data_IF_612644697486
#
_entry.id   IF_612644697486
#
_cell.length_a   1.000
_cell.length_b   1.000
_cell.length_c   1.000
_cell.angle_alpha   90.00
_cell.angle_beta   90.00
_cell.angle_gamma   90.00
#
_symmetry.space_group_name_H-M   'P 1'
#
loop_
_entity.id
_entity.type
_entity.pdbx_description
1 polymer ?
#
# COMPACT_ATOMS: atom_id res chain seq x y z
N UNK A 1 1.82 21.04 -14.36
CA UNK A 1 0.78 21.07 -15.49
C UNK A 1 2.17 21.21 -16.81
N UNK A 2 2.40 19.56 -17.18
CA UNK A 2 2.97 19.37 -18.50
C UNK A 2 2.00 18.69 -19.57
N UNK A 3 1.52 19.22 -20.63
CA UNK A 3 1.28 19.15 -21.82
C UNK A 3 0.84 17.49 -21.81
N UNK A 4 -0.30 17.39 -22.53
CA UNK A 4 -0.98 15.96 -22.59
C UNK A 4 -0.97 16.56 -24.35
N UNK A 5 0.41 15.99 -24.59
CA UNK A 5 0.87 14.57 -25.35
C UNK A 5 -0.38 13.68 -24.89
N UNK A 6 -1.48 13.65 -25.88
CA UNK A 6 -2.61 12.67 -25.81
C UNK A 6 -2.59 11.32 -25.17
N UNK A 7 -2.95 10.83 -24.24
CA UNK A 7 -3.05 9.61 -23.62
C UNK A 7 -2.11 8.44 -24.70
N UNK A 8 -3.86 8.78 -25.63
CA UNK A 8 -4.05 8.07 -26.65
C UNK A 8 -2.56 7.73 -27.53
N UNK A 9 -1.79 8.65 -27.84
CA UNK A 9 -0.58 8.49 -28.64
C UNK A 9 0.49 7.43 -28.30
N UNK A 10 0.42 7.48 -26.07
CA UNK A 10 1.03 6.36 -25.52
C UNK A 10 0.36 5.11 -25.80
N UNK A 11 -0.68 4.93 -25.88
CA UNK A 11 -1.17 3.55 -25.97
C UNK A 11 -2.10 3.18 -26.80
N UNK A 12 -1.87 4.18 -28.01
CA UNK A 12 -1.89 3.80 -29.35
C UNK A 12 -1.29 2.63 -30.01
N UNK A 13 -0.08 2.50 -29.88
CA UNK A 13 0.83 1.33 -29.96
C UNK A 13 0.76 0.32 -29.11
N UNK A 14 -0.29 0.18 -28.16
CA UNK A 14 -0.20 -1.39 -27.98
C UNK A 14 -1.99 -1.43 -27.72
N UNK A 15 -3.00 -0.79 -28.48
CA UNK A 15 -4.27 -1.16 -28.73
C UNK A 15 -4.32 -2.20 -29.82
N UNK A 16 -4.88 -3.15 -29.79
CA UNK A 16 -5.20 -3.87 -30.88
C UNK A 16 -6.34 -3.57 -31.77
N UNK A 17 -6.20 -3.88 -32.96
CA UNK A 17 -7.48 -2.73 -33.95
C UNK A 17 -8.43 -3.23 -33.95
N UNK A 18 -9.19 -1.76 -33.36
CA UNK A 18 -10.75 -1.75 -33.72
C UNK A 18 -11.13 -2.29 -32.10
N UNK A 19 -9.48 -1.94 -30.86
CA UNK A 19 -10.11 -1.55 -29.66
C UNK A 19 -10.48 -0.60 -29.42
N UNK A 20 -11.18 0.14 -28.85
CA UNK A 20 -11.67 1.71 -27.84
C UNK A 20 -11.31 1.79 -26.40
N UNK A 21 -10.70 2.67 -25.85
CA UNK A 21 -9.97 3.13 -24.71
C UNK A 21 -11.44 3.82 -24.07
N UNK A 22 -11.75 3.09 -23.45
CA UNK A 22 -13.03 3.85 -22.14
C UNK A 22 -12.64 4.63 -21.10
N UNK A 23 -11.76 4.76 -20.24
CA UNK A 23 -11.00 5.39 -19.69
C UNK A 23 -9.85 5.35 -19.47
N UNK A 24 -8.97 6.37 -18.83
CA UNK A 24 -7.36 6.36 -18.79
C UNK A 24 -7.25 6.93 -17.46
N UNK A 25 -6.10 6.31 -16.75
CA UNK A 25 -5.64 6.85 -15.39
C UNK A 25 -4.02 7.00 -15.76
N UNK A 26 -3.68 8.34 -15.36
CA UNK A 26 -2.46 8.29 -15.37
C UNK A 26 -1.64 8.76 -13.87
N UNK A 27 -0.68 8.01 -13.02
CA UNK A 27 0.01 8.67 -12.23
C UNK A 27 1.50 9.06 -12.57
N UNK A 28 1.96 8.89 -11.53
CA UNK A 28 3.44 9.82 -12.04
C UNK A 28 4.41 8.81 -12.97
N UNK A 29 4.16 7.58 -12.21
CA UNK A 29 5.14 6.31 -12.88
C UNK A 29 3.90 5.23 -13.21
N UNK A 30 2.58 5.38 -13.31
CA UNK A 30 1.89 4.44 -14.18
C UNK A 30 0.80 4.76 -14.77
N UNK A 31 0.75 4.44 -16.07
CA UNK A 31 -0.30 4.55 -17.30
C UNK A 31 -1.31 3.44 -16.90
N UNK A 32 -2.71 3.41 -16.57
CA UNK A 32 -3.72 2.46 -16.49
C UNK A 32 -4.96 3.09 -17.62
N UNK A 33 -5.63 2.06 -18.54
CA UNK A 33 -6.09 2.13 -19.96
C UNK A 33 -7.01 1.00 -19.94
N UNK A 34 -8.43 1.29 -19.41
CA UNK A 34 -9.34 0.76 -19.71
C UNK A 34 -9.95 0.33 -20.92
N UNK A 35 -10.19 -0.55 -21.76
CA UNK A 35 -10.43 -0.54 -23.09
C UNK A 35 -11.71 -1.31 -22.92
N UNK A 36 -12.81 -1.46 -24.24
CA UNK A 36 -13.84 -1.97 -24.22
C UNK A 36 -13.55 -4.05 -24.58
N UNK A 37 -11.80 -4.61 -23.99
CA UNK A 37 -11.81 -5.72 -23.86
C UNK A 37 -11.10 -6.02 -22.62
N UNK A 38 -10.18 -5.38 -22.34
CA UNK A 38 -9.14 -5.57 -21.13
C UNK A 38 -8.42 -4.25 -20.78
N UNK A 39 -7.58 -4.26 -19.70
CA UNK A 39 -6.97 -3.39 -18.66
C UNK A 39 -5.47 -3.15 -19.36
N UNK A 40 -5.24 -2.42 -20.05
CA UNK A 40 -3.62 -2.39 -20.02
C UNK A 40 -3.12 -1.76 -19.26
N UNK A 41 -1.54 -1.64 -18.27
CA UNK A 41 -0.95 -1.55 -17.15
C UNK A 41 0.36 -1.23 -18.14
N UNK A 42 0.84 0.30 -18.18
CA UNK A 42 2.59 0.74 -18.08
C UNK A 42 2.71 0.87 -16.91
N UNK A 43 3.71 0.60 -16.62
CA UNK A 43 4.95 0.94 -15.30
C UNK A 43 6.01 1.38 -15.96
N UNK A 44 6.28 2.72 -15.91
CA UNK A 44 7.90 2.84 -15.74
C UNK A 44 8.98 2.75 -14.07
N UNK A 45 9.82 2.07 -14.31
CA UNK A 45 10.49 2.03 -12.99
C UNK A 45 12.23 1.85 -13.25
N UNK A 46 13.04 2.07 -12.58
CA UNK A 46 14.49 2.20 -12.83
C UNK A 46 15.02 0.46 -12.36
N UNK A 47 15.93 0.13 -13.14
CA UNK A 47 16.34 -1.40 -12.74
C UNK A 47 18.34 -1.22 -12.77
N UNK A 48 18.80 -0.99 -11.63
CA UNK A 48 20.18 -1.41 -12.14
C UNK A 48 20.42 0.09 -12.97
N UNK A 49 20.19 1.58 -12.66
CA UNK A 49 20.19 2.35 -13.06
C UNK A 49 19.74 2.38 -15.09
N UNK A 50 18.87 1.84 -15.31
CA UNK A 50 18.34 1.71 -16.19
C UNK A 50 16.52 1.80 -16.18
N UNK A 51 16.30 2.92 -17.20
CA UNK A 51 14.50 2.69 -17.22
C UNK A 51 14.27 1.73 -17.86
N UNK A 52 13.67 0.94 -17.22
CA UNK A 52 12.43 -0.31 -17.66
C UNK A 52 10.84 0.32 -17.56
N UNK A 53 10.51 0.00 -18.69
CA UNK A 53 9.03 -0.17 -18.82
C UNK A 53 8.13 -1.50 -18.50
N UNK A 54 7.64 -1.77 -17.62
CA UNK A 54 6.53 -2.95 -17.80
C UNK A 54 5.56 -2.81 -18.04
N UNK A 55 4.47 -4.04 -18.79
CA UNK A 55 3.40 -3.93 -19.96
C UNK A 55 2.76 -4.78 -19.44
N UNK A 56 1.68 -4.79 -18.31
CA UNK A 56 0.66 -5.76 -17.93
C UNK A 56 -0.82 -5.28 -18.60
N UNK A 57 -1.41 -7.23 -19.20
CA UNK A 57 -2.57 -6.64 -19.96
C UNK A 57 -3.50 -7.77 -18.92
N UNK A 58 -4.80 -7.25 -18.65
CA UNK A 58 -5.59 -8.51 -18.02
C UNK A 58 -6.86 -8.26 -18.80
N UNK A 59 -7.40 -9.65 -19.78
CA UNK A 59 -8.31 -9.72 -20.80
C UNK A 59 -9.53 -9.31 -19.10
N UNK A 60 -10.79 -8.53 -20.05
CA UNK A 60 -11.92 -8.35 -19.12
C UNK A 60 -13.07 -9.08 -20.33
N UNK A 61 -12.92 -9.56 -20.92
CA UNK A 61 -14.00 -10.13 -21.83
C UNK A 61 -13.59 -11.31 -22.51
N UNK A 62 -14.24 -12.26 -22.32
CA UNK A 62 -14.18 -14.18 -22.59
C UNK A 62 -14.97 -15.39 -21.92
N UNK A 63 -14.84 -16.17 -22.16
CA UNK A 63 -15.92 -16.98 -21.40
C UNK A 63 -15.56 -17.23 -20.20
N UNK A 64 -14.22 -16.91 -19.46
CA UNK A 64 -13.61 -17.39 -18.38
C UNK A 64 -14.33 -16.55 -17.33
N UNK A 65 -14.24 -14.96 -17.87
CA UNK A 65 -15.07 -14.00 -17.05
C UNK A 65 -15.94 -14.34 -16.33
N UNK A 66 -16.32 -14.27 -14.89
CA UNK A 66 -18.00 -13.80 -14.23
C UNK A 66 -18.26 -12.83 -14.52
N UNK A 67 -17.28 -11.99 -13.59
CA UNK A 67 -18.02 -10.48 -13.07
C UNK A 67 -16.55 -10.24 -12.47
N UNK A 68 -17.03 -8.66 -11.99
CA UNK A 68 -15.85 -7.85 -11.62
C UNK A 68 -16.54 -7.40 -10.05
N UNK A 69 -15.79 -7.13 -9.13
CA UNK A 69 -15.96 -6.77 -7.88
C UNK A 69 -14.85 -5.21 -7.55
N UNK A 70 -16.02 -3.85 -7.58
CA UNK A 70 -15.17 -2.97 -7.20
C UNK A 70 -15.83 -2.53 -5.45
N UNK A 71 -14.23 -2.72 -4.33
CA UNK A 71 -14.44 -2.41 -3.32
C UNK A 71 -13.29 -0.88 -2.86
N UNK A 72 -13.99 -0.32 -2.04
CA UNK A 72 -13.10 1.23 -2.27
C UNK A 72 -12.67 1.27 -0.34
N UNK A 73 -11.22 1.15 -0.07
CA UNK A 73 -10.71 0.88 1.11
C UNK A 73 -9.93 2.84 1.63
N UNK A 74 -11.04 2.86 2.18
CA UNK A 74 -10.40 4.23 2.99
C UNK A 74 -9.12 4.06 3.64
N UNK A 75 -8.77 5.48 3.66
CA UNK A 75 -7.08 5.43 4.45
C UNK A 75 -7.05 5.20 5.57
N UNK A 76 -6.42 4.99 6.21
CA UNK A 76 -6.75 4.24 7.55
C UNK A 76 -5.63 5.53 8.59
N UNK A 77 -6.20 6.58 9.10
CA UNK A 77 -5.83 7.25 9.77
C UNK A 77 -4.64 6.97 11.19
N UNK A 78 -3.79 7.58 10.99
CA UNK A 78 -2.90 7.49 12.22
C UNK A 78 -3.75 7.04 13.98
N UNK A 79 -3.64 6.24 14.88
CA UNK A 79 -4.51 6.04 15.73
C UNK A 79 -3.32 6.55 16.87
N UNK A 80 -3.81 7.92 16.90
CA UNK A 80 -2.69 9.23 18.14
C UNK A 80 -2.79 8.71 19.72
N UNK A 81 -4.13 8.01 19.73
CA UNK A 81 -4.30 7.55 21.06
C UNK A 81 -3.39 6.40 21.51
N UNK A 82 -3.14 5.21 20.38
CA UNK A 82 -2.34 4.23 20.63
C UNK A 82 -0.91 4.54 20.53
N UNK A 83 -0.42 5.58 19.77
CA UNK A 83 0.63 6.55 19.37
C UNK A 83 1.08 6.86 20.77
N UNK A 84 0.44 8.06 21.07
CA UNK A 84 0.39 8.08 22.47
C UNK A 84 1.05 7.28 23.82
N UNK A 85 0.46 6.49 23.63
CA UNK A 85 0.29 5.30 24.33
C UNK A 85 1.70 4.38 24.84
N UNK A 86 2.08 3.93 23.24
CA UNK A 86 2.92 3.35 23.02
C UNK A 86 4.55 4.46 23.78
N UNK A 87 4.28 5.58 22.83
CA UNK A 87 5.61 6.53 22.79
C UNK A 87 5.49 6.56 24.67
N UNK A 88 4.48 6.33 25.43
CA UNK A 88 4.52 6.50 27.14
C UNK A 88 5.71 4.97 27.63
N UNK A 89 4.97 4.22 27.22
CA UNK A 89 5.63 3.04 27.08
C UNK A 89 6.90 3.15 27.06
N UNK A 90 7.34 3.24 25.66
CA UNK A 90 8.65 3.47 25.45
C UNK A 90 9.86 4.24 26.59
N UNK A 91 8.76 5.54 26.26
CA UNK A 91 9.71 6.70 27.29
C UNK A 91 10.03 5.83 28.63
N UNK A 92 9.12 5.98 29.46
CA UNK A 92 9.20 5.11 30.58
C UNK A 92 9.95 4.04 30.88
N UNK A 93 9.84 2.78 29.91
CA UNK A 93 11.09 1.59 29.90
C UNK A 93 12.70 2.73 29.57
N UNK A 94 13.04 3.34 29.07
CA UNK A 94 14.03 4.00 28.50
C UNK A 94 14.78 5.01 29.66
N UNK A 95 13.28 5.08 30.59
CA UNK A 95 14.15 5.80 31.83
C UNK A 95 14.26 5.03 32.75
N UNK A 96 13.66 3.88 33.02
CA UNK A 96 14.21 2.54 33.73
C UNK A 96 15.79 2.25 33.02
N UNK A 97 15.43 1.46 31.77
CA UNK A 97 17.16 1.23 30.98
C UNK A 97 18.29 2.32 31.28
N UNK A 98 18.04 3.21 31.22
CA UNK A 98 18.70 4.58 31.56
C UNK A 98 19.95 4.60 33.01
N UNK A 99 18.47 4.81 33.89
CA UNK A 99 18.85 4.55 35.64
C UNK A 99 19.39 2.99 35.75
N UNK A 100 19.22 2.16 35.36
CA UNK A 100 20.13 0.45 35.28
C UNK A 100 21.26 1.35 34.70
N UNK A 101 21.67 1.30 33.38
CA UNK A 101 23.20 1.93 32.90
C UNK A 101 23.81 1.89 34.12
N UNK A 102 23.25 3.63 34.63
CA UNK A 102 23.77 4.99 35.31
C UNK A 102 24.06 4.06 36.52
N UNK A 103 23.52 3.31 37.17
CA UNK A 103 23.83 2.49 38.63
C UNK A 103 24.71 1.52 38.42
N UNK A 104 24.66 0.99 37.07
CA UNK A 104 25.89 -0.26 36.68
C UNK A 104 27.18 0.45 36.52
N UNK A 105 27.08 1.62 36.12
CA UNK A 105 28.96 2.27 35.41
C UNK A 105 28.82 3.58 36.45
N UNK A 106 28.42 3.63 37.24
CA UNK A 106 28.73 4.80 38.46
C UNK A 106 28.95 3.76 39.86
N UNK A 107 28.92 2.18 39.85
CA UNK A 107 29.74 0.83 40.65
C UNK A 107 28.75 1.20 41.93
N UNK A 108 27.63 1.06 42.20
CA UNK A 108 26.49 1.46 43.11
C UNK A 108 25.75 -0.03 42.87
N UNK A 109 26.38 -1.07 43.54
CA UNK A 109 25.90 -2.19 43.31
C UNK A 109 24.32 -2.78 43.99
N UNK A 110 23.42 -2.12 43.20
CA UNK A 110 22.11 -2.66 43.61
C UNK A 110 22.09 -4.17 43.91
N UNK A 111 22.16 -5.12 44.65
CA UNK A 111 22.26 -6.36 44.97
C UNK A 111 20.41 -6.36 44.97
N UNK A 112 19.90 -5.86 44.82
CA UNK A 112 18.46 -5.51 45.67
C UNK A 112 17.29 -5.88 44.24
N UNK A 113 16.73 -7.28 44.35
CA UNK A 113 15.85 -7.49 43.50
C UNK A 113 15.10 -6.44 43.02
N UNK A 114 14.96 -4.99 43.18
CA UNK A 114 14.37 -3.71 42.70
C UNK A 114 15.51 -3.60 41.45
N UNK A 115 16.52 -3.38 41.25
CA UNK A 115 17.37 -3.32 40.07
C UNK A 115 17.02 -4.45 39.34
N UNK A 116 17.10 -5.61 39.34
CA UNK A 116 16.25 -6.87 38.68
C UNK A 116 15.21 -6.56 38.00
N UNK A 117 13.98 -6.22 38.57
CA UNK A 117 12.80 -5.87 38.39
C UNK A 117 12.64 -4.88 37.27
N UNK A 118 13.48 -3.24 37.48
CA UNK A 118 13.65 -2.34 36.91
C UNK A 118 13.98 -2.58 35.56
N UNK A 119 15.27 -3.69 35.41
CA UNK A 119 15.90 -3.68 34.45
C UNK A 119 14.86 -4.80 33.55
N UNK A 120 14.41 -5.50 33.69
CA UNK A 120 13.62 -6.24 33.39
C UNK A 120 12.02 -5.72 32.64
N UNK A 121 11.50 -4.97 33.37
CA UNK A 121 10.48 -3.76 33.29
C UNK A 121 10.70 -2.91 31.71
N UNK A 122 12.08 -2.22 31.83
CA UNK A 122 12.57 -1.58 30.63
C UNK A 122 12.74 -2.75 29.15
N UNK A 123 13.01 -3.77 29.87
CA UNK A 123 13.42 -4.57 28.71
C UNK A 123 11.86 -5.48 27.84
N UNK A 124 10.66 -5.14 28.94
CA UNK A 124 9.85 -5.11 28.10
C UNK A 124 8.79 -4.16 27.65
N UNK A 125 9.02 -2.76 28.28
CA UNK A 125 8.42 -1.94 28.12
C UNK A 125 8.77 -1.32 26.50
N UNK A 126 10.36 -0.79 26.52
CA UNK A 126 10.80 -0.14 25.74
C UNK A 126 10.08 -1.07 24.23
N UNK A 127 10.88 -2.09 24.04
CA UNK A 127 10.09 -2.79 22.32
C UNK A 127 8.47 -2.87 22.68
N UNK A 128 8.00 -3.15 23.73
CA UNK A 128 6.29 -3.34 23.15
C UNK A 128 5.62 -1.61 22.94
N UNK A 129 6.38 -0.92 23.93
CA UNK A 129 6.04 0.76 23.44
C UNK A 129 6.14 1.13 22.28
N UNK A 130 6.86 0.22 21.55
CA UNK A 130 7.44 0.93 20.18
C UNK A 130 7.12 0.18 19.13
N UNK A 131 6.66 -0.90 19.13
CA UNK A 131 5.58 -2.10 18.72
C UNK A 131 4.12 -1.22 18.71
N UNK A 132 3.48 -0.99 19.32
CA UNK A 132 2.04 0.10 19.63
C UNK A 132 2.06 0.83 18.91
N UNK A 133 3.24 1.49 19.23
CA UNK A 133 3.38 3.03 18.43
C UNK A 133 3.88 2.60 16.71
N UNK A 134 4.37 1.58 16.76
CA UNK A 134 5.14 1.23 15.12
C UNK A 134 3.26 0.84 14.73
N UNK A 135 2.93 -0.08 15.28
CA UNK A 135 1.35 0.16 14.34
C UNK A 135 0.80 0.74 13.96
N UNK A 136 0.67 1.35 15.11
CA UNK A 136 -0.66 2.70 15.11
C UNK A 136 -0.03 4.13 14.16
N UNK A 137 1.23 3.79 13.35
CA UNK A 137 1.76 4.71 12.62
C UNK A 137 1.86 3.74 11.26
N UNK A 138 1.33 2.65 11.07
CA UNK A 138 1.11 1.87 10.01
C UNK A 138 0.12 2.15 9.50
N UNK A 139 -0.42 3.42 8.85
CA UNK A 139 -1.21 4.22 7.45
C UNK A 139 -0.97 3.39 6.53
N UNK A 140 -2.61 2.81 6.06
CA UNK A 140 -2.36 2.59 4.66
C UNK A 140 -3.30 3.89 3.96
N UNK A 141 -2.61 3.89 2.57
CA UNK A 141 -3.12 4.57 1.64
C UNK A 141 -4.40 4.10 1.28
N UNK A 142 -5.84 4.99 0.91
CA UNK A 142 -6.44 4.64 0.35
C UNK A 142 -6.37 3.97 -1.16
N UNK A 143 -7.14 3.03 -1.67
CA UNK A 143 -6.91 2.42 -2.71
C UNK A 143 -8.76 2.02 -3.03
N UNK A 144 -8.73 1.79 -4.24
CA UNK A 144 -9.45 0.79 -4.92
C UNK A 144 -9.13 -0.45 -5.39
N UNK A 145 -9.69 -1.25 -4.94
CA UNK A 145 -9.63 -2.87 -5.65
C UNK A 145 -10.56 -3.34 -6.09
N UNK A 146 -10.19 -3.61 -7.72
CA UNK A 146 -10.98 -4.21 -8.67
C UNK A 146 -10.13 -5.33 -8.41
N UNK A 147 -11.19 -6.48 -8.53
CA UNK A 147 -11.48 -8.36 -8.35
C UNK A 147 -12.12 -8.47 -9.67
N UNK A 148 -11.17 -8.86 -10.71
CA UNK A 148 -11.97 -9.49 -11.48
C UNK A 148 -11.83 -11.23 -11.77
N UNK A 149 -13.22 -11.21 -11.30
CA UNK A 149 -13.37 -13.00 -11.54
C UNK A 149 -13.43 -13.81 -12.24
N UNK A 150 -12.72 -14.41 -11.89
CA UNK A 150 -12.94 -15.67 -13.83
C UNK A 150 -12.47 -17.29 -13.13
N UNK A 151 -12.88 -18.18 -14.08
CA UNK A 151 -12.72 -19.90 -13.66
C UNK A 151 -11.23 -19.79 -13.48
N UNK A 152 -10.21 -19.48 -14.18
CA UNK A 152 -9.04 -19.22 -14.15
C UNK A 152 -8.17 -19.20 -12.86
N UNK A 153 -8.65 -18.04 -11.79
CA UNK A 153 -8.38 -17.63 -11.02
C UNK A 153 -8.83 -16.21 -10.79
N UNK A 154 -9.00 -15.59 -9.59
CA UNK A 154 -9.30 -14.32 -9.47
C UNK A 154 -8.08 -13.26 -10.04
N UNK A 155 -8.68 -12.20 -10.71
CA UNK A 155 -7.14 -11.28 -11.26
C UNK A 155 -7.53 -10.04 -10.02
N UNK A 156 -6.23 -9.16 -9.51
CA UNK A 156 -6.67 -8.24 -8.14
C UNK A 156 -5.83 -7.51 -8.92
N UNK A 157 -6.64 -5.98 -9.11
CA UNK A 157 -5.63 -4.79 -9.80
C UNK A 157 -6.25 -4.10 -8.30
N UNK A 158 -5.00 -3.00 -7.88
CA UNK A 158 -5.42 -1.84 -7.17
C UNK A 158 -5.26 -1.07 -7.36
N UNK A 159 -5.75 0.26 -7.66
CA UNK A 159 -5.69 1.53 -8.42
C UNK A 159 -5.81 2.66 -7.05
N UNK A 160 -5.17 4.04 -7.09
CA UNK A 160 -5.86 4.87 -6.19
C UNK A 160 -7.09 5.49 -6.56
N UNK A 161 -7.36 6.16 -5.40
CA UNK A 161 -8.80 6.66 -5.25
C UNK A 161 -9.66 7.67 -6.30
N UNK A 162 -8.58 7.94 -6.76
CA UNK A 162 -8.89 9.01 -8.13
C UNK A 162 -9.50 8.19 -9.37
N UNK A 163 -8.59 7.53 -9.38
CA UNK A 163 -8.76 6.24 -10.42
C UNK A 163 -10.30 5.30 -10.80
N UNK A 164 -11.54 6.28 -10.15
CA UNK A 164 -13.01 5.81 -9.77
C UNK A 164 -13.10 5.53 -11.30
N UNK A 165 -13.28 6.53 -12.14
CA UNK A 165 -13.49 6.48 -13.45
C UNK A 165 -12.96 4.89 -13.95
N UNK A 166 -11.66 4.87 -14.10
CA UNK A 166 -11.06 3.87 -14.56
C UNK A 166 -12.09 2.59 -13.51
N UNK A 167 -12.10 2.48 -12.59
CA UNK A 167 -12.89 1.27 -11.71
C UNK A 167 -13.74 0.95 -12.50
N UNK A 168 -15.14 2.11 -12.50
CA UNK A 168 -16.12 2.39 -13.01
C UNK A 168 -16.78 1.36 -14.36
N UNK A 169 -15.11 1.44 -15.39
CA UNK A 169 -15.08 1.58 -16.45
C UNK A 169 -14.93 -0.27 -16.65
N UNK A 170 -14.05 -0.61 -15.50
CA UNK A 170 -13.65 -2.36 -15.59
C UNK A 170 -15.23 -3.08 -15.88
N UNK A 171 -16.17 -2.08 -13.95
CA UNK A 171 -17.30 -2.87 -14.38
C UNK A 171 -18.34 -3.00 -15.51
N UNK A 172 -18.22 -2.03 -16.05
CA UNK A 172 -19.18 -2.03 -17.19
C UNK A 172 -18.39 -2.54 -18.07
N UNK A 173 -17.46 -2.86 -18.93
CA UNK A 173 -16.98 -3.31 -19.52
C UNK A 173 -17.18 -5.01 -19.36
N UNK A 174 -16.89 -5.79 -18.54
CA UNK A 174 -17.62 -7.14 -18.04
C UNK A 174 -18.78 -7.11 -17.86
N UNK A 175 -19.37 -5.77 -17.41
CA UNK A 175 -21.18 -6.61 -17.44
C UNK A 175 -21.83 -6.25 -18.66
N UNK A 176 -20.89 -5.55 -19.76
CA UNK A 176 -21.55 -5.23 -21.16
C UNK A 176 -21.23 -6.56 -22.28
N UNK A 177 -20.39 -7.81 -21.42
CA UNK A 177 -20.17 -8.92 -22.16
C UNK A 177 -21.40 -10.46 -21.49
#
# INVERSE_FOLDING_TARGET
MGSGQSVREIVEPHLARGEEPRAVYTDDDTVTVVTDRRIVRSRDHEIEGTDATDVESIMLTGPQILGARIRTYPATAPEWGKIALGSLFTGVGALFAYASLVQNFLGTPTESELALIVALASLLLVPSGAYIAYEAFNTQESHIRVEVISTGGDTTLRLPLDATEAANAVSSVVGDN
#
